data_IF_486249748483
#
_entry.id   IF_486249748483
#
_cell.length_a   1.000
_cell.length_b   1.000
_cell.length_c   1.000
_cell.angle_alpha   90.00
_cell.angle_beta   90.00
_cell.angle_gamma   90.00
#
_symmetry.space_group_name_H-M   'P 1'
#
loop_
_entity.id
_entity.type
_entity.pdbx_description
1 polymer ?
#
# COMPACT_ATOMS: atom_id res chain seq x y z
N UNK A 1 1.91 0.05 -19.46
CA UNK A 1 2.48 -0.68 -18.23
C UNK A 1 2.90 -2.09 -18.93
N UNK A 2 2.11 -2.84 -19.84
CA UNK A 2 2.29 -3.64 -20.67
C UNK A 2 3.72 -3.77 -21.81
N UNK A 3 3.36 -2.50 -22.60
CA UNK A 3 4.53 -2.51 -23.20
C UNK A 3 5.64 -2.40 -22.66
N UNK A 4 6.01 -1.76 -21.53
CA UNK A 4 7.06 -1.32 -20.96
C UNK A 4 7.66 -2.26 -20.18
N UNK A 5 6.88 -3.40 -19.64
CA UNK A 5 7.27 -4.66 -19.42
C UNK A 5 7.86 -5.43 -19.86
N UNK A 6 6.95 -5.83 -21.09
CA UNK A 6 7.75 -6.71 -22.53
C UNK A 6 8.55 -6.16 -22.96
N UNK A 7 9.00 -4.68 -23.49
CA UNK A 7 10.36 -4.30 -23.90
C UNK A 7 11.46 -4.74 -22.97
N UNK A 8 10.96 -4.52 -21.55
CA UNK A 8 12.02 -5.30 -20.73
C UNK A 8 11.98 -6.42 -20.53
N UNK A 9 11.45 -7.29 -20.88
CA UNK A 9 11.49 -9.28 -20.55
C UNK A 9 11.88 -9.21 -21.91
N UNK A 10 11.32 -8.46 -22.90
CA UNK A 10 12.53 -8.48 -24.81
C UNK A 10 14.32 -9.08 -24.39
N UNK A 11 14.30 -8.13 -23.38
CA UNK A 11 16.06 -7.99 -23.06
C UNK A 11 16.41 -8.90 -21.94
N UNK A 12 16.08 -9.16 -21.16
CA UNK A 12 16.70 -9.85 -20.00
C UNK A 12 15.81 -10.84 -19.08
N UNK A 13 14.51 -11.64 -20.28
CA UNK A 13 13.87 -12.64 -19.76
C UNK A 13 13.49 -12.65 -18.03
N UNK A 14 13.04 -11.68 -17.71
CA UNK A 14 13.42 -11.63 -16.36
C UNK A 14 11.77 -11.56 -16.21
N UNK A 15 11.10 -11.25 -16.67
CA UNK A 15 9.32 -11.21 -16.47
C UNK A 15 8.87 -12.47 -16.89
N UNK A 16 9.60 -13.10 -17.45
CA UNK A 16 8.95 -14.26 -17.82
C UNK A 16 9.49 -15.45 -16.92
N UNK A 17 10.59 -15.42 -16.20
CA UNK A 17 11.45 -15.94 -14.86
C UNK A 17 10.27 -15.85 -13.94
N UNK A 18 9.62 -14.71 -13.77
CA UNK A 18 8.71 -14.65 -12.35
C UNK A 18 7.62 -15.30 -12.53
N UNK A 19 7.15 -15.36 -13.95
CA UNK A 19 6.00 -15.98 -14.40
C UNK A 19 5.69 -17.46 -14.42
N UNK A 20 7.36 -17.79 -14.85
CA UNK A 20 7.07 -19.00 -14.55
C UNK A 20 7.00 -19.77 -13.62
N UNK A 21 7.44 -18.58 -12.25
CA UNK A 21 7.99 -18.99 -11.06
C UNK A 21 6.48 -19.17 -10.08
N UNK A 22 5.76 -18.30 -10.68
CA UNK A 22 3.99 -17.88 -10.01
C UNK A 22 3.32 -18.75 -10.59
N UNK A 23 3.67 -19.90 -11.57
CA UNK A 23 3.27 -20.76 -12.26
C UNK A 23 3.29 -22.39 -11.55
N UNK A 24 5.00 -22.03 -11.02
CA UNK A 24 5.22 -23.14 -10.68
C UNK A 24 4.60 -23.29 -8.81
N UNK A 25 3.74 -22.13 -8.16
CA UNK A 25 3.80 -22.50 -6.86
C UNK A 25 3.61 -21.02 -6.12
N UNK A 26 4.69 -20.17 -6.96
CA UNK A 26 4.95 -18.89 -6.66
C UNK A 26 5.63 -19.16 -5.34
N UNK A 27 5.44 -18.57 -3.87
CA UNK A 27 6.21 -18.12 -2.54
C UNK A 27 6.35 -19.85 -2.22
N UNK A 28 5.35 -20.91 -2.38
CA UNK A 28 4.99 -22.32 -2.06
C UNK A 28 5.87 -23.06 -2.84
N UNK A 29 6.94 -22.32 -3.80
CA UNK A 29 7.81 -23.18 -4.86
C UNK A 29 9.45 -22.50 -4.74
N UNK A 30 9.18 -21.72 -3.78
CA UNK A 30 10.98 -21.44 -3.26
C UNK A 30 10.57 -19.62 -3.13
N UNK A 31 12.20 -18.90 -3.09
CA UNK A 31 11.67 -17.56 -3.54
C UNK A 31 11.86 -17.12 -4.54
N UNK A 32 11.32 -15.99 -4.74
CA UNK A 32 11.47 -15.40 -6.04
C UNK A 32 12.67 -14.66 -6.79
N UNK A 33 12.67 -15.44 -8.11
CA UNK A 33 14.17 -14.90 -8.65
C UNK A 33 14.73 -13.39 -8.47
N UNK A 34 15.63 -13.23 -8.45
CA UNK A 34 16.17 -12.04 -8.05
C UNK A 34 16.55 -11.23 -9.62
N UNK A 35 16.54 -10.38 -9.56
CA UNK A 35 17.49 -9.45 -10.77
C UNK A 35 18.96 -9.17 -10.11
N UNK A 36 19.47 -9.75 -10.64
CA UNK A 36 21.17 -9.75 -10.57
C UNK A 36 22.00 -8.04 -9.98
N UNK A 37 20.63 -7.18 -10.31
CA UNK A 37 21.22 -5.76 -10.61
C UNK A 37 20.54 -4.62 -9.62
N UNK A 38 19.93 -5.32 -8.94
CA UNK A 38 18.73 -4.50 -7.94
C UNK A 38 17.50 -4.85 -7.86
N UNK A 39 16.61 -3.89 -7.68
CA UNK A 39 14.82 -4.31 -7.27
C UNK A 39 15.09 -3.62 -8.68
N UNK A 40 13.74 -4.50 -9.63
CA UNK A 40 12.64 -4.09 -10.36
C UNK A 40 11.45 -3.34 -10.12
N UNK A 41 10.95 -2.60 -10.14
CA UNK A 41 9.94 -1.45 -9.71
C UNK A 41 9.86 -1.18 -11.09
N UNK A 42 8.17 -1.52 -11.77
CA UNK A 42 7.32 -0.65 -13.00
C UNK A 42 6.47 0.24 -12.02
N UNK A 43 6.84 1.93 -12.53
CA UNK A 43 6.18 2.56 -12.01
C UNK A 43 5.42 3.54 -13.29
N UNK A 44 4.16 3.31 -12.84
CA UNK A 44 2.95 4.05 -13.34
C UNK A 44 2.49 5.16 -12.82
N UNK A 45 2.98 6.42 -13.88
CA UNK A 45 2.79 7.43 -12.71
C UNK A 45 1.15 7.75 -14.13
N UNK A 46 0.43 8.65 -13.74
CA UNK A 46 -0.93 9.37 -14.05
C UNK A 46 -0.69 10.87 -13.86
N UNK A 47 -0.68 11.50 -14.32
CA UNK A 47 -0.66 12.84 -14.56
C UNK A 47 -2.01 13.26 -15.34
N UNK A 48 -2.86 14.73 -14.35
CA UNK A 48 -3.70 15.59 -14.84
C UNK A 48 -3.09 16.75 -15.60
N UNK A 49 -3.19 16.74 -17.06
CA UNK A 49 -2.33 18.28 -17.50
C UNK A 49 -3.52 19.59 -17.15
N UNK A 50 -3.37 21.00 -17.53
CA UNK A 50 -3.87 21.83 -17.04
C UNK A 50 -5.23 21.98 -17.73
N UNK A 51 -5.41 21.71 -18.65
CA UNK A 51 -6.81 20.89 -19.63
C UNK A 51 -7.72 20.06 -19.50
N UNK A 52 -6.92 19.45 -17.83
CA UNK A 52 -8.13 18.22 -17.50
C UNK A 52 -7.56 16.86 -18.15
N UNK A 53 -6.98 16.88 -19.22
CA UNK A 53 -6.67 15.67 -20.01
C UNK A 53 -5.13 14.97 -19.04
N UNK A 54 -5.83 13.57 -19.24
CA UNK A 54 -5.15 12.45 -18.34
C UNK A 54 -3.66 12.15 -19.39
N UNK A 55 -2.58 12.20 -18.78
CA UNK A 55 -1.31 11.21 -19.47
C UNK A 55 -0.59 10.41 -18.16
N UNK A 56 -0.76 8.60 -18.93
CA UNK A 56 0.28 7.88 -18.06
C UNK A 56 1.24 7.60 -18.85
N UNK A 57 2.36 7.46 -17.78
CA UNK A 57 3.16 7.52 -18.31
C UNK A 57 3.82 6.11 -17.35
N UNK A 58 4.60 4.64 -18.26
CA UNK A 58 5.11 3.80 -17.44
C UNK A 58 6.91 3.57 -17.58
N UNK A 59 7.48 3.30 -16.63
CA UNK A 59 8.44 3.25 -16.71
C UNK A 59 9.58 1.74 -15.55
N UNK A 60 10.53 1.45 -16.06
CA UNK A 60 11.13 0.40 -15.34
C UNK A 60 11.90 0.97 -14.41
N UNK A 61 12.28 0.71 -13.26
CA UNK A 61 13.27 1.50 -12.23
C UNK A 61 14.14 0.47 -12.16
N UNK A 62 15.59 0.38 -11.46
CA UNK A 62 16.23 -0.91 -11.06
C UNK A 62 16.62 -0.19 -10.22
N UNK A 63 16.66 -0.20 -8.94
CA UNK A 63 17.10 0.34 -7.25
C UNK A 63 18.06 -0.35 -7.12
N UNK A 64 19.44 -0.43 -7.00
CA UNK A 64 20.68 -0.95 -6.86
C UNK A 64 20.71 -1.66 -5.00
N UNK A 65 20.42 -0.79 -4.77
CA UNK A 65 20.64 -0.49 -3.15
C UNK A 65 18.89 -2.03 -2.65
N UNK A 66 18.36 -2.36 -3.54
CA UNK A 66 17.40 -3.03 -2.94
C UNK A 66 17.48 -4.74 -3.34
N UNK A 67 18.74 -5.07 -3.47
CA UNK A 67 18.84 -6.14 -4.87
C UNK A 67 17.95 -7.62 -4.15
N UNK A 68 17.93 -7.38 -2.80
CA UNK A 68 16.95 -8.55 -1.41
C UNK A 68 15.40 -8.42 -1.65
N UNK A 69 15.10 -7.25 -2.31
CA UNK A 69 13.68 -7.13 -1.78
C UNK A 69 12.85 -7.42 -3.43
N UNK A 70 11.38 -8.34 -3.20
CA UNK A 70 10.74 -8.23 -3.88
C UNK A 70 9.91 -7.61 -5.12
N UNK A 71 10.10 -7.86 -6.77
CA UNK A 71 9.76 -6.71 -7.72
C UNK A 71 8.68 -5.84 -7.39
N UNK A 72 8.07 -4.97 -7.53
CA UNK A 72 6.82 -4.15 -7.22
C UNK A 72 6.74 -3.20 -8.61
N UNK A 73 4.86 -3.02 -8.57
CA UNK A 73 4.60 -2.22 -8.69
C UNK A 73 4.20 -0.68 -8.45
N UNK A 74 4.43 0.38 -8.73
CA UNK A 74 3.75 1.69 -8.10
C UNK A 74 3.17 2.29 -9.05
N UNK A 75 2.12 2.75 -8.63
CA UNK A 75 0.66 3.35 -9.06
C UNK A 75 1.31 5.10 -8.64
N UNK A 76 1.93 5.82 -9.40
CA UNK A 76 2.15 6.92 -8.37
C UNK A 76 0.99 8.20 -9.12
N UNK A 77 0.06 8.93 -8.33
CA UNK A 77 -1.05 9.82 -8.63
C UNK A 77 -0.72 11.40 -7.97
N UNK A 78 -1.62 12.18 -7.96
CA UNK A 78 -1.52 13.00 -7.48
C UNK A 78 -3.27 13.75 -6.99
N UNK A 79 -3.47 13.45 -5.77
CA UNK A 79 -4.49 13.93 -5.32
C UNK A 79 -5.23 15.06 -6.30
N UNK A 80 -6.47 15.35 -6.99
CA UNK A 80 -7.03 16.20 -7.75
C UNK A 80 -7.19 17.27 -6.70
N UNK A 81 -7.95 17.37 -5.72
CA UNK A 81 -8.50 18.10 -4.87
C UNK A 81 -7.54 18.38 -3.61
N UNK A 82 -6.73 17.62 -3.34
CA UNK A 82 -5.98 18.15 -2.13
C UNK A 82 -4.14 18.36 -2.58
N UNK A 83 -4.41 18.08 -3.93
CA UNK A 83 -3.20 18.47 -4.82
C UNK A 83 -1.80 18.05 -3.75
N UNK A 84 -1.69 16.47 -3.49
CA UNK A 84 -0.80 15.88 -3.10
C UNK A 84 -0.27 14.39 -3.71
N UNK A 85 1.26 13.94 -3.92
CA UNK A 85 1.77 12.59 -4.77
C UNK A 85 0.70 11.45 -3.21
N UNK A 86 0.03 10.67 -4.43
CA UNK A 86 -0.58 9.05 -3.70
C UNK A 86 0.43 8.43 -4.23
N UNK A 87 0.78 7.28 -3.52
CA UNK A 87 1.05 5.78 -4.28
C UNK A 87 0.63 4.13 -3.69
N UNK A 88 0.17 3.84 -5.00
CA UNK A 88 -0.06 2.31 -4.79
C UNK A 88 0.81 1.63 -4.68
N UNK A 89 2.01 0.70 -4.03
CA UNK A 89 2.71 -0.05 -4.02
C UNK A 89 2.46 -1.61 -3.84
N UNK A 90 2.69 -2.27 -4.64
CA UNK A 90 2.09 -3.75 -5.01
C UNK A 90 3.37 -4.55 -5.47
N UNK A 91 3.39 -5.72 -4.77
CA UNK A 91 4.59 -6.87 -5.15
C UNK A 91 3.65 -7.00 -7.18
N UNK A 92 4.86 -7.18 -7.47
CA UNK A 92 4.98 -7.48 -8.94
C UNK A 92 4.01 -8.39 -9.44
N UNK A 93 4.75 -9.57 -8.63
CA UNK A 93 3.46 -10.97 -8.87
C UNK A 93 2.44 -10.96 -8.58
N UNK A 94 1.48 -9.98 -7.56
CA UNK A 94 -0.02 -9.87 -8.02
C UNK A 94 -0.19 -9.36 -9.10
N UNK A 95 0.40 -8.56 -9.72
CA UNK A 95 -0.28 -7.98 -10.64
C UNK A 95 -0.20 -8.96 -12.51
N UNK A 96 1.14 -9.97 -12.00
CA UNK A 96 1.56 -10.46 -12.91
C UNK A 96 0.36 -11.41 -13.82
N UNK A 97 0.41 -12.27 -14.71
CA UNK A 97 -1.16 -13.30 -15.16
C UNK A 97 -0.07 -14.44 -14.98
N UNK A 98 -0.94 -15.75 -14.34
CA UNK A 98 -0.91 -17.22 -13.96
C UNK A 98 -0.75 -17.23 -12.04
N UNK A 99 -0.99 -16.12 -11.78
CA UNK A 99 -1.76 -16.35 -10.01
C UNK A 99 -2.69 -17.35 -10.17
N UNK A 100 -2.83 -18.09 -9.01
CA UNK A 100 -3.61 -19.03 -8.29
C UNK A 100 -4.44 -18.20 -7.93
N UNK A 101 -5.85 -18.41 -8.07
CA UNK A 101 -6.97 -17.54 -7.76
C UNK A 101 -6.72 -17.14 -6.38
N UNK A 102 -6.89 -15.68 -6.13
CA UNK A 102 -7.03 -15.46 -4.36
C UNK A 102 -8.28 -15.79 -3.50
N UNK A 103 -9.27 -16.09 -3.82
CA UNK A 103 -10.64 -16.63 -3.42
C UNK A 103 -10.15 -17.09 -1.85
N UNK A 104 -10.80 -16.63 -0.55
CA UNK A 104 -10.60 -16.82 0.74
C UNK A 104 -9.43 -16.23 1.26
N UNK A 105 -8.29 -16.12 0.27
CA UNK A 105 -7.49 -15.74 1.16
C UNK A 105 -7.03 -14.22 1.47
N UNK A 106 -6.16 -13.74 2.18
CA UNK A 106 -6.00 -12.61 2.92
C UNK A 106 -4.92 -12.03 2.06
N UNK A 107 -5.00 -10.63 2.32
CA UNK A 107 -4.04 -9.56 2.18
C UNK A 107 -3.72 -8.65 3.18
N UNK A 108 -2.73 -8.43 3.29
CA UNK A 108 -1.89 -7.71 4.27
C UNK A 108 -1.49 -6.41 3.04
N UNK A 109 -2.02 -5.09 3.95
CA UNK A 109 -1.49 -3.48 3.57
C UNK A 109 -1.40 -2.89 4.59
N UNK A 110 -0.64 -1.92 4.54
CA UNK A 110 -0.20 -0.77 4.84
C UNK A 110 -0.85 0.54 4.06
N UNK A 111 -0.85 1.60 5.38
CA UNK A 111 -1.60 2.80 4.78
C UNK A 111 -0.15 3.67 5.44
N UNK A 112 0.40 4.72 5.04
CA UNK A 112 1.40 5.69 5.67
C UNK A 112 0.89 7.12 5.37
N UNK A 113 0.28 7.76 6.66
CA UNK A 113 0.42 9.30 5.93
C UNK A 113 1.29 10.26 6.37
N UNK A 114 2.14 10.84 5.03
CA UNK A 114 3.02 11.61 5.19
C UNK A 114 2.75 12.76 5.47
N UNK A 115 3.26 14.14 6.17
CA UNK A 115 2.92 14.89 6.96
C UNK A 115 3.76 16.25 6.68
N UNK A 116 3.27 17.48 6.98
CA UNK A 116 4.38 18.84 6.56
C UNK A 116 5.07 18.73 7.72
N UNK A 117 5.67 18.20 8.87
CA UNK A 117 6.42 18.45 9.78
C UNK A 117 7.06 17.41 9.63
N UNK A 118 7.31 16.46 8.33
CA UNK A 118 7.97 15.35 7.84
C UNK A 118 7.86 14.13 8.67
N UNK A 119 6.78 13.71 9.02
CA UNK A 119 6.44 12.33 9.60
C UNK A 119 5.45 11.26 9.13
N UNK A 120 5.34 10.37 9.31
CA UNK A 120 4.61 9.47 8.62
C UNK A 120 4.14 8.64 10.06
N UNK A 121 2.77 8.84 9.88
CA UNK A 121 1.69 8.26 10.45
C UNK A 121 1.21 6.30 10.11
N UNK A 122 1.66 5.36 10.45
CA UNK A 122 1.31 4.12 9.80
C UNK A 122 0.32 3.21 10.30
N UNK A 123 -0.45 2.54 9.75
CA UNK A 123 -1.44 1.72 9.63
C UNK A 123 -1.13 0.34 9.24
N UNK A 124 -1.53 -0.82 9.70
CA UNK A 124 -1.52 -2.14 9.26
C UNK A 124 -2.74 -2.83 9.17
N UNK A 125 -3.26 -3.40 8.34
CA UNK A 125 -4.12 -4.09 8.71
C UNK A 125 -4.02 -5.46 7.31
N UNK A 126 -5.43 -6.80 7.96
CA UNK A 126 -5.75 -7.65 6.48
C UNK A 126 -7.00 -7.79 6.25
N UNK A 127 -7.48 -8.31 5.21
CA UNK A 127 -8.48 -8.12 4.51
C UNK A 127 -8.52 -9.35 3.61
N UNK A 128 -9.78 -9.83 3.07
CA UNK A 128 -10.56 -11.56 1.96
C UNK A 128 -11.23 -10.23 1.05
N UNK A 129 -11.54 -8.87 1.25
CA UNK A 129 -12.64 -8.68 0.38
C UNK A 129 -11.91 -7.83 -1.02
N UNK A 130 -10.68 -7.90 -0.64
CA UNK A 130 -9.77 -6.66 -1.52
C UNK A 130 -9.01 -6.03 -0.67
N UNK A 131 -8.40 -4.83 -1.47
CA UNK A 131 -7.68 -4.13 -0.92
C UNK A 131 -8.13 -2.36 -1.00
N UNK A 132 -8.64 -2.88 -2.16
CA UNK A 132 -9.35 -1.08 -3.00
C UNK A 132 -10.84 -0.89 -2.33
N UNK A 133 -11.15 -2.14 -2.13
CA UNK A 133 -12.59 -1.54 -1.12
C UNK A 133 -12.14 -1.58 0.12
N UNK A 134 -11.39 -1.96 0.96
CA UNK A 134 -11.27 -1.49 1.96
C UNK A 134 -10.51 -0.37 2.30
N UNK A 135 -9.60 -0.09 1.55
CA UNK A 135 -9.17 1.76 1.41
C UNK A 135 -10.56 2.62 1.41
N UNK A 136 -10.96 2.14 0.36
CA UNK A 136 -12.62 2.56 0.32
C UNK A 136 -13.29 3.31 1.67
N UNK A 137 -13.53 2.13 2.11
CA UNK A 137 -14.30 1.88 3.52
C UNK A 137 -13.55 2.83 4.28
N UNK A 138 -11.84 3.18 4.68
CA UNK A 138 -11.14 4.07 5.42
C UNK A 138 -11.36 5.25 4.72
N UNK A 139 -11.21 5.49 3.80
CA UNK A 139 -11.53 6.97 3.22
C UNK A 139 -12.84 7.42 3.66
N UNK A 140 -14.14 6.64 3.16
CA UNK A 140 -15.21 7.27 3.13
C UNK A 140 -15.66 7.32 4.80
N UNK A 141 -15.11 6.51 5.99
CA UNK A 141 -15.20 6.92 7.26
C UNK A 141 -14.39 8.14 7.70
N UNK A 142 -12.77 8.49 7.38
CA UNK A 142 -12.35 9.56 7.67
C UNK A 142 -13.14 10.96 7.16
N UNK A 143 -13.73 10.94 5.78
CA UNK A 143 -14.47 11.92 5.62
C UNK A 143 -16.05 12.24 5.96
N UNK A 144 -16.40 11.16 5.80
CA UNK A 144 -18.17 11.04 6.02
C UNK A 144 -18.67 10.86 7.12
N UNK A 145 -17.97 10.34 7.93
CA UNK A 145 -18.49 9.90 9.09
C UNK A 145 -17.46 10.14 10.34
N UNK A 146 -17.35 10.71 11.53
CA UNK A 146 -16.51 11.11 12.90
C UNK A 146 -16.55 9.71 13.43
N UNK A 147 -15.56 8.81 12.72
CA UNK A 147 -14.77 7.81 13.12
C UNK A 147 -14.22 7.96 14.36
N UNK A 148 -14.50 6.94 15.26
CA UNK A 148 -13.73 6.90 16.29
C UNK A 148 -12.08 5.92 16.36
N UNK A 149 -12.18 5.56 15.15
CA UNK A 149 -10.82 4.45 14.85
C UNK A 149 -9.77 6.06 14.47
N UNK A 150 -8.55 5.75 15.36
CA UNK A 150 -7.28 6.19 14.89
C UNK A 150 -7.00 6.93 13.34
N UNK A 151 -6.67 5.32 12.61
CA UNK A 151 -6.66 5.68 10.95
C UNK A 151 -7.74 6.76 10.57
N UNK A 152 -8.52 6.35 10.37
CA UNK A 152 -9.68 7.22 9.60
C UNK A 152 -10.05 8.89 10.39
N UNK A 153 -9.60 9.03 11.55
CA UNK A 153 -9.71 9.97 13.07
C UNK A 153 -8.69 11.01 12.27
N UNK A 154 -7.16 11.16 12.11
CA UNK A 154 -6.03 11.55 11.46
C UNK A 154 -6.05 11.31 10.66
N UNK A 155 -6.47 10.65 9.90
CA UNK A 155 -6.43 11.13 7.95
C UNK A 155 -7.89 12.18 8.22
N UNK A 156 -8.96 11.78 8.33
CA UNK A 156 -9.48 13.32 8.07
C UNK A 156 -9.16 14.73 8.70
N UNK A 157 -8.27 14.34 9.73
CA UNK A 157 -7.88 16.12 10.97
C UNK A 157 -6.69 16.27 9.79
N UNK A 158 -6.03 15.40 9.35
CA UNK A 158 -4.68 15.25 7.92
C UNK A 158 -5.57 16.79 6.64
N UNK A 159 -6.33 15.84 6.50
CA UNK A 159 -7.19 16.38 4.96
C UNK A 159 -7.90 17.73 5.60
N UNK A 160 -8.91 17.98 6.37
CA UNK A 160 -9.15 19.45 6.78
C UNK A 160 -8.22 20.15 6.94
N UNK A 161 -7.32 20.23 7.55
CA UNK A 161 -5.57 20.95 7.68
C UNK A 161 -5.39 21.62 6.05
N UNK A 162 -5.30 20.26 5.01
CA UNK A 162 -4.64 20.41 3.97
C UNK A 162 -5.45 21.05 3.30
N UNK A 163 -6.82 20.94 3.10
CA UNK A 163 -8.36 21.99 2.55
C UNK A 163 -8.16 23.30 3.07
N UNK A 164 -7.57 24.00 4.62
CA UNK A 164 -7.37 24.96 5.17
C UNK A 164 -6.38 25.77 4.57
N UNK A 165 -5.24 25.09 4.04
CA UNK A 165 -4.06 25.31 3.51
C UNK A 165 -4.50 25.94 1.94
N UNK A 166 -5.26 25.24 1.41
CA UNK A 166 -5.52 25.30 0.04
C UNK A 166 -6.34 26.25 -0.05
N UNK A 167 -7.04 26.28 0.80
CA UNK A 167 -8.14 27.43 0.69
C UNK A 167 -7.82 28.95 1.32
N UNK A 168 -6.49 29.21 1.55
CA UNK A 168 -6.07 30.69 3.00
C UNK A 168 -6.91 30.19 3.82
N UNK A 169 -6.80 29.57 4.59
CA UNK A 169 -7.14 29.79 5.71
C UNK A 169 -6.60 29.20 6.91
N UNK A 170 -5.60 30.02 7.25
CA UNK A 170 -4.90 29.59 8.74
C UNK A 170 -5.09 28.68 9.59
N UNK A 171 -4.39 27.39 9.16
CA UNK A 171 -4.49 26.14 10.32
C UNK A 171 -3.07 25.86 10.48
N UNK A 172 -2.42 26.20 11.50
CA UNK A 172 -1.46 25.30 12.23
C UNK A 172 -1.17 23.77 12.59
N UNK A 173 -2.04 22.82 12.59
CA UNK A 173 -2.18 21.57 12.78
C UNK A 173 -1.21 21.50 11.36
N UNK A 174 -0.79 19.87 11.24
CA UNK A 174 0.14 19.24 10.47
C UNK A 174 -0.62 19.07 9.39
N UNK A 175 -0.75 19.09 7.95
CA UNK A 175 -1.13 18.78 6.57
C UNK A 175 -0.62 17.42 6.07
N UNK A 176 -1.71 16.76 5.41
CA UNK A 176 -1.17 15.35 5.04
C UNK A 176 -0.94 16.08 3.74
N UNK A 177 0.63 15.54 3.56
CA UNK A 177 1.21 15.80 2.39
C UNK A 177 1.75 14.41 0.91
N UNK A 178 1.47 13.16 2.14
CA UNK A 178 1.24 12.46 1.23
C UNK A 178 0.80 11.34 1.50
N UNK A 179 -0.33 10.48 0.69
CA UNK A 179 -0.45 8.84 1.06
C UNK A 179 0.03 7.73 0.29
N UNK A 180 0.78 7.09 0.87
CA UNK A 180 1.04 5.93 0.62
C UNK A 180 0.32 4.65 0.84
N UNK A 181 -0.16 3.58 0.08
CA UNK A 181 -1.04 2.39 0.34
C UNK A 181 0.18 1.02 0.03
N UNK A 182 0.35 0.62 0.67
CA UNK A 182 1.35 -0.62 0.34
C UNK A 182 0.66 -1.80 0.42
N UNK A 183 0.48 -2.90 -0.45
CA UNK A 183 0.18 -4.29 -0.12
C UNK A 183 1.67 -5.32 0.41
N UNK A 184 1.70 -5.30 1.25
CA UNK A 184 2.91 -5.87 2.19
C UNK A 184 2.99 -7.44 1.57
N UNK A 185 1.83 -8.44 1.30
CA UNK A 185 2.02 -9.27 1.08
C UNK A 185 0.33 -10.03 0.53
N UNK A 186 0.09 -10.82 0.03
CA UNK A 186 -1.13 -11.38 -0.75
C UNK A 186 -1.15 -13.20 -0.93
N UNK A 187 -2.17 -13.55 -0.88
CA UNK A 187 -2.33 -15.03 -1.19
C UNK A 187 -2.15 -15.80 0.31
N UNK A 188 -2.28 -15.20 1.72
CA UNK A 188 -2.09 -15.45 2.42
C UNK A 188 -3.31 -16.50 3.48
N UNK A 189 -2.77 -17.84 3.80
CA UNK A 189 -4.65 -18.15 4.61
C UNK A 189 -4.22 -18.06 6.23
N UNK A 190 -5.20 -17.99 6.84
CA UNK A 190 -5.82 -17.20 8.10
C UNK A 190 -4.44 -17.28 8.98
N UNK A 191 -3.93 -18.34 9.04
CA UNK A 191 -3.16 -18.21 10.23
C UNK A 191 -1.58 -16.98 9.85
N UNK A 192 -1.00 -17.63 8.53
CA UNK A 192 -0.22 -16.60 8.27
C UNK A 192 -0.56 -15.32 8.46
N UNK A 193 -1.90 -14.57 7.75
CA UNK A 193 -2.34 -13.44 7.61
C UNK A 193 -2.03 -12.75 8.84
N UNK A 194 -2.95 -13.64 10.41
CA UNK A 194 -2.83 -13.00 11.34
C UNK A 194 -1.08 -13.12 12.22
N UNK A 195 -0.88 -14.35 12.21
CA UNK A 195 0.91 -13.91 12.15
C UNK A 195 1.84 -12.50 12.01
N UNK A 196 1.43 -12.55 10.92
CA UNK A 196 2.59 -11.15 9.82
C UNK A 196 2.04 -9.81 10.37
N UNK A 197 0.41 -10.11 10.26
CA UNK A 197 -0.27 -8.64 10.90
C UNK A 197 0.39 -8.66 12.16
N UNK A 198 -0.12 -9.41 13.08
CA UNK A 198 0.54 -9.37 14.52
C UNK A 198 1.78 -8.41 14.71
N UNK A 199 2.66 -9.67 13.67
CA UNK A 199 4.33 -8.95 13.97
C UNK A 199 4.59 -7.41 13.56
N UNK A 200 3.57 -7.43 12.30
CA UNK A 200 3.72 -5.70 11.68
C UNK A 200 3.36 -4.61 12.50
N UNK A 201 1.72 -4.89 13.45
CA UNK A 201 1.34 -4.13 14.02
C UNK A 201 2.23 -3.70 15.48
N UNK A 202 2.55 -4.92 15.93
CA UNK A 202 3.43 -4.59 17.25
C UNK A 202 4.76 -4.09 16.95
N UNK A 203 5.48 -3.93 15.71
CA UNK A 203 6.70 -3.73 15.40
C UNK A 203 6.67 -1.95 15.25
N UNK A 204 5.89 -1.88 14.16
CA UNK A 204 5.32 -0.10 13.98
C UNK A 204 4.14 0.41 14.35
N UNK A 205 3.11 0.18 14.43
CA UNK A 205 1.93 0.42 14.38
C UNK A 205 0.88 0.76 15.49
N UNK A 206 0.93 -0.47 16.48
CA UNK A 206 0.34 -0.42 17.85
C UNK A 206 0.86 0.39 18.40
N UNK A 207 -0.72 1.50 18.62
CA UNK A 207 -0.33 3.36 18.96
C UNK A 207 0.06 3.24 20.48
N UNK A 208 -0.36 2.13 21.30
CA UNK A 208 0.00 1.83 23.05
C UNK A 208 1.73 1.92 22.84
N UNK A 209 2.30 1.82 21.45
CA UNK A 209 3.80 1.75 21.84
C UNK A 209 4.28 2.79 20.93
N UNK A 210 3.97 3.16 19.77
CA UNK A 210 4.10 3.77 18.69
C UNK A 210 3.31 5.35 18.71
N UNK A 211 3.95 6.39 19.15
CA UNK A 211 3.07 7.17 18.82
C UNK A 211 2.66 7.98 17.60
N UNK A 212 3.23 7.35 16.50
CA UNK A 212 2.74 7.54 15.23
C UNK A 212 1.77 5.85 14.83
N UNK A 213 1.65 5.23 15.54
CA UNK A 213 1.04 4.00 15.14
C UNK A 213 -0.63 4.54 15.09
N UNK A 214 -1.13 3.67 14.11
CA UNK A 214 -2.85 3.88 13.98
C UNK A 214 -3.58 2.76 14.01
N UNK A 215 -2.75 1.49 14.55
CA UNK A 215 -3.45 0.44 14.78
C UNK A 215 -4.00 0.32 16.20
N UNK A 216 -5.44 0.60 16.61
CA UNK A 216 -5.75 0.65 17.79
C UNK A 216 -5.72 -0.31 18.89
N UNK A 217 -5.76 -1.84 18.21
CA UNK A 217 -5.53 -3.05 19.07
C UNK A 217 -4.30 -4.17 18.48
N UNK A 218 -3.65 -4.99 19.18
CA UNK A 218 -2.60 -5.81 18.65
C UNK A 218 -3.40 -6.19 17.30
N UNK A 219 -2.35 -6.59 16.57
CA UNK A 219 -2.81 -7.78 15.38
C UNK A 219 -3.11 -9.02 15.50
N UNK A 220 -3.96 -9.93 14.40
CA UNK A 220 -3.63 -11.29 14.67
C UNK A 220 -5.19 -11.50 15.42
N UNK A 221 -4.33 -12.68 16.27
CA UNK A 221 -5.44 -13.35 17.37
C UNK A 221 -5.79 -12.67 18.49
N UNK A 222 -4.67 -11.97 18.77
CA UNK A 222 -5.02 -11.22 20.06
C UNK A 222 -6.19 -10.05 19.65
N UNK A 223 -6.05 -9.59 18.51
CA UNK A 223 -6.84 -8.07 17.64
C UNK A 223 -8.10 -9.26 17.93
N UNK A 224 -8.31 -10.05 16.87
CA UNK A 224 -10.03 -10.78 16.83
C UNK A 224 -10.47 -11.35 17.87
N UNK A 225 -10.06 -11.37 18.60
CA UNK A 225 -10.63 -11.65 20.49
C UNK A 225 -11.05 -10.77 21.20
N UNK A 226 -10.49 -9.38 20.89
CA UNK A 226 -10.48 -7.79 21.29
C UNK A 226 -11.79 -7.34 20.64
N UNK A 227 -12.15 -7.43 18.96
CA UNK A 227 -13.40 -7.03 18.44
C UNK A 227 -14.39 -8.13 18.92
N UNK A 228 -14.37 -9.37 19.23
CA UNK A 228 -15.50 -10.34 19.63
C UNK A 228 -16.04 -9.86 21.12
N UNK A 229 -15.26 -8.97 21.63
CA UNK A 229 -15.92 -9.07 23.09
C UNK A 229 -16.13 -7.49 23.19
N UNK A 230 -16.40 -6.71 22.01
CA UNK A 230 -16.93 -5.39 22.34
C UNK A 230 -17.81 -4.96 21.07
N UNK A 231 -18.49 -6.39 20.43
CA UNK A 231 -19.71 -6.46 19.95
C UNK A 231 -20.82 -6.96 20.75
#
# INVERSE_FOLDING_TARGET
MDDTLIHFDKKNGYITQVEDWIRSGGIQAGPCPAFPTGRIIADTTEMTNAEGGTVHMAAILNETRDAVIAPAVFLSMVSPVLDIPMRVELPMRAVLKGNLPLPGTYTLYLHALGTSDSEDYVYYGITKRGWSIRFHEHTRAAVATASKRLFASKLNELIEARVAERTGVIDDRPKLRSLITAICATGLNKAEAFEVEEAMVEKYSLASKHPRGLNMIPGGAAGARRFRKAG
#
